data_IF_571542136761
#
_entry.id   IF_571542136761
#
_cell.length_a   1.000
_cell.length_b   1.000
_cell.length_c   1.000
_cell.angle_alpha   90.00
_cell.angle_beta   90.00
_cell.angle_gamma   90.00
#
_symmetry.space_group_name_H-M   'P 1'
#
loop_
_entity.id
_entity.type
_entity.pdbx_description
1 polymer ?
#
# COMPACT_ATOMS: atom_id res chain seq x y z
N UNK A 1 -27.08 -9.12 -2.19
CA UNK A 1 -26.21 -9.26 -3.09
C UNK A 1 -25.59 -8.11 -4.06
N UNK A 2 -24.21 -8.13 -3.98
CA UNK A 2 -23.40 -7.25 -4.67
C UNK A 2 -23.76 -5.84 -5.43
N UNK A 3 -23.87 -4.83 -5.29
CA UNK A 3 -24.07 -3.93 -6.15
C UNK A 3 -23.60 -3.70 -7.20
N UNK A 4 -22.42 -4.66 -7.44
CA UNK A 4 -21.33 -4.27 -8.90
C UNK A 4 -21.54 -5.88 -9.47
N UNK A 5 -22.10 -6.91 -8.38
CA UNK A 5 -21.28 -8.25 -9.42
C UNK A 5 -22.65 -8.90 -9.97
N UNK A 6 -24.54 -8.01 -9.52
CA UNK A 6 -25.10 -8.71 -10.99
C UNK A 6 -25.65 -7.61 -11.51
N UNK A 7 -24.59 -6.75 -11.75
CA UNK A 7 -25.36 -5.55 -13.29
C UNK A 7 -23.85 -5.80 -13.87
N UNK A 8 -24.07 -6.45 -15.21
CA UNK A 8 -23.36 -6.08 -16.57
C UNK A 8 -24.24 -4.43 -16.52
N UNK A 9 -23.23 -3.23 -16.89
CA UNK A 9 -23.87 -1.97 -16.92
C UNK A 9 -24.85 -2.03 -17.75
N UNK A 10 -26.03 -1.79 -17.71
CA UNK A 10 -27.52 -1.39 -18.71
C UNK A 10 -27.01 -1.00 -19.67
N UNK A 11 -25.55 0.26 -19.71
CA UNK A 11 -25.23 0.77 -20.59
C UNK A 11 -23.58 0.04 -21.20
N UNK A 12 -23.18 -0.69 -21.43
CA UNK A 12 -21.92 -1.01 -21.82
C UNK A 12 -21.32 0.03 -22.87
N UNK A 13 -21.75 0.69 -23.19
CA UNK A 13 -21.24 1.53 -24.55
C UNK A 13 -20.85 3.12 -23.85
N UNK A 14 -21.79 3.16 -22.31
CA UNK A 14 -21.45 4.88 -21.63
C UNK A 14 -19.91 4.19 -20.71
N UNK A 15 -20.10 3.02 -19.87
CA UNK A 15 -19.15 2.58 -18.56
C UNK A 15 -18.52 1.59 -19.11
N UNK A 16 -16.91 1.78 -19.55
CA UNK A 16 -16.52 0.08 -19.30
C UNK A 16 -15.15 -0.15 -18.29
N UNK A 17 -14.80 -0.98 -17.46
CA UNK A 17 -13.84 -1.09 -16.46
C UNK A 17 -12.56 -1.87 -17.22
N UNK A 18 -11.69 -0.92 -16.80
CA UNK A 18 -10.34 -0.98 -17.96
C UNK A 18 -9.78 -2.25 -17.36
N UNK A 19 -10.44 -2.34 -15.96
CA UNK A 19 -9.75 -3.94 -15.21
C UNK A 19 -10.86 -4.70 -14.60
N UNK A 20 -10.99 -5.58 -15.32
CA UNK A 20 -12.49 -7.20 -14.78
C UNK A 20 -12.62 -7.29 -13.38
N UNK A 21 -11.10 -7.18 -12.37
CA UNK A 21 -11.20 -7.37 -11.30
C UNK A 21 -11.52 -6.54 -10.28
N UNK A 22 -11.76 -5.33 -10.73
CA UNK A 22 -12.45 -4.32 -9.72
C UNK A 22 -13.86 -4.81 -9.32
N UNK A 23 -14.74 -5.12 -10.91
CA UNK A 23 -15.75 -5.68 -10.50
C UNK A 23 -16.17 -7.11 -9.79
N UNK A 24 -15.27 -7.86 -9.25
CA UNK A 24 -15.08 -8.88 -8.04
C UNK A 24 -14.56 -8.02 -6.77
N UNK A 25 -14.39 -7.44 -6.77
CA UNK A 25 -13.52 -6.79 -5.16
C UNK A 25 -14.32 -6.20 -4.02
N UNK A 26 -15.69 -6.43 -4.19
CA UNK A 26 -16.78 -5.49 -3.55
C UNK A 26 -17.61 -7.06 -2.80
N UNK A 27 -17.52 -8.18 -2.16
CA UNK A 27 -18.35 -8.81 -1.98
C UNK A 27 -18.79 -8.00 -0.70
N UNK A 28 -20.35 -7.38 -0.73
CA UNK A 28 -21.20 -6.35 -0.41
C UNK A 28 -21.34 -6.46 1.13
N UNK A 29 -21.75 -7.84 1.29
CA UNK A 29 -22.10 -8.51 2.92
C UNK A 29 -20.97 -8.91 3.88
N UNK A 30 -19.55 -8.86 3.42
CA UNK A 30 -18.51 -8.93 3.93
C UNK A 30 -18.21 -7.52 4.31
N UNK A 31 -18.30 -6.49 3.05
CA UNK A 31 -18.50 -4.88 3.67
C UNK A 31 -19.56 -4.57 4.52
N UNK A 32 -20.83 -5.06 4.42
CA UNK A 32 -21.89 -4.59 5.09
C UNK A 32 -21.72 -4.80 7.00
N UNK A 33 -20.70 -5.91 7.33
CA UNK A 33 -20.78 -7.00 8.20
C UNK A 33 -19.65 -5.55 9.27
N UNK A 34 -18.42 -5.64 8.30
CA UNK A 34 -16.87 -4.32 8.53
C UNK A 34 -17.65 -3.62 8.97
N UNK A 35 -18.87 -2.87 8.25
CA UNK A 35 -18.91 -1.06 8.27
C UNK A 35 -19.65 -1.35 9.94
N UNK A 36 -20.77 -2.33 9.93
CA UNK A 36 -21.34 -1.87 11.04
C UNK A 36 -20.76 -2.55 12.71
N UNK A 37 -19.62 -3.40 12.41
CA UNK A 37 -18.11 -3.47 13.34
C UNK A 37 -17.40 -2.37 14.01
N UNK A 38 -16.96 -1.92 12.67
CA UNK A 38 -16.54 -0.69 12.78
C UNK A 38 -17.42 0.28 13.68
N UNK A 39 -18.76 0.80 13.00
CA UNK A 39 -19.42 1.72 13.99
C UNK A 39 -19.91 1.34 14.86
N UNK A 40 -19.74 -0.17 15.26
CA UNK A 40 -20.48 -0.09 16.17
C UNK A 40 -19.38 -0.72 17.50
N UNK A 41 -18.05 -0.24 17.07
CA UNK A 41 -17.01 -0.01 17.31
C UNK A 41 -16.82 -1.85 18.31
N UNK A 42 -17.06 -3.14 17.69
CA UNK A 42 -17.09 -4.02 18.34
C UNK A 42 -15.82 -5.07 17.92
N UNK A 43 -15.70 -5.62 18.15
CA UNK A 43 -14.63 -7.09 17.88
C UNK A 43 -15.09 -7.68 16.90
N UNK A 44 -14.72 -8.94 16.37
CA UNK A 44 -14.95 -9.21 15.36
C UNK A 44 -13.78 -10.44 15.68
N UNK A 45 -15.01 -11.75 15.52
CA UNK A 45 -13.90 -13.34 15.04
C UNK A 45 -13.93 -13.45 13.28
N UNK A 46 -12.61 -14.16 12.97
CA UNK A 46 -12.63 -14.39 11.76
C UNK A 46 -11.69 -15.10 11.18
N UNK A 47 -12.06 -16.20 10.22
CA UNK A 47 -11.37 -17.55 9.89
C UNK A 47 -10.33 -16.53 9.16
N UNK A 48 -9.31 -16.54 9.16
CA UNK A 48 -8.17 -16.01 8.29
C UNK A 48 -7.16 -17.32 7.54
N UNK A 49 -6.66 -16.97 6.31
CA UNK A 49 -6.17 -17.90 5.80
C UNK A 49 -4.77 -17.48 5.56
N UNK A 50 -3.99 -18.14 5.82
CA UNK A 50 -2.27 -17.46 6.29
C UNK A 50 -1.59 -17.82 5.35
N UNK A 51 -1.04 -16.23 4.34
CA UNK A 51 -0.77 -16.01 2.97
C UNK A 51 0.88 -17.40 2.95
N UNK A 52 1.49 -17.68 3.85
CA UNK A 52 2.28 -18.52 2.98
C UNK A 52 2.68 -19.70 3.88
N UNK A 53 1.76 -20.07 5.16
CA UNK A 53 0.92 -21.22 5.27
C UNK A 53 -0.06 -21.73 4.91
N UNK A 54 -0.48 -21.26 4.38
CA UNK A 54 -1.66 -21.56 3.62
C UNK A 54 -3.06 -22.88 4.92
N UNK A 55 -2.70 -22.28 5.87
CA UNK A 55 -3.18 -22.77 7.16
C UNK A 55 -4.50 -21.08 7.57
N UNK A 56 -5.70 -22.21 7.72
CA UNK A 56 -6.75 -21.18 8.54
C UNK A 56 -6.59 -21.36 9.46
N UNK A 57 -6.72 -19.80 10.19
CA UNK A 57 -6.58 -19.40 11.93
C UNK A 57 -7.55 -18.22 12.20
N UNK A 58 -8.40 -19.12 13.38
CA UNK A 58 -9.71 -18.38 13.53
C UNK A 58 -8.95 -16.90 15.01
N UNK A 59 -8.56 -15.82 14.36
CA UNK A 59 -8.53 -14.43 14.54
C UNK A 59 -9.15 -13.67 15.27
N UNK A 60 -9.15 -12.89 16.30
CA UNK A 60 -9.73 -11.68 17.27
C UNK A 60 -9.34 -10.34 16.87
N UNK A 61 -10.31 -9.49 16.63
CA UNK A 61 -9.89 -8.51 15.46
C UNK A 61 -10.72 -7.75 16.28
N UNK A 62 -9.60 -5.99 16.26
CA UNK A 62 -10.57 -4.86 16.12
C UNK A 62 -10.89 -4.20 14.89
N UNK A 63 -11.54 -4.27 14.19
CA UNK A 63 -11.63 -3.61 12.86
C UNK A 63 -11.86 -2.27 13.16
N UNK A 64 -10.36 -1.47 11.97
CA UNK A 64 -10.54 0.05 12.52
C UNK A 64 -10.89 0.76 10.73
N UNK A 65 -10.28 0.24 9.62
CA UNK A 65 -10.77 1.12 8.26
C UNK A 65 -10.37 -0.08 7.34
N UNK A 66 -10.96 0.47 6.74
CA UNK A 66 -11.39 -0.32 4.78
C UNK A 66 -10.20 -0.24 4.01
N UNK A 67 -9.49 -0.40 3.48
CA UNK A 67 -8.13 0.07 2.70
C UNK A 67 -8.63 -0.45 0.95
N UNK A 68 -9.11 0.14 0.29
CA UNK A 68 -8.96 -0.38 -0.68
C UNK A 68 -8.27 0.14 -2.32
N UNK A 69 -7.12 -0.27 -2.70
CA UNK A 69 -6.31 0.10 -3.91
C UNK A 69 -7.03 0.18 -5.10
N UNK A 70 -7.37 1.51 -5.54
CA UNK A 70 -7.44 2.08 -6.70
C UNK A 70 -6.61 0.99 -8.03
N UNK A 71 -5.48 1.02 -7.53
CA UNK A 71 -4.31 0.15 -8.74
C UNK A 71 -4.63 -1.12 -9.06
N UNK A 72 -5.36 -1.95 -7.95
CA UNK A 72 -5.71 -3.09 -8.32
C UNK A 72 -6.77 -4.10 -7.61
N UNK A 73 -7.52 -3.26 -7.00
CA UNK A 73 -8.48 -3.48 -6.86
C UNK A 73 -8.70 -4.58 -5.15
N UNK A 74 -7.17 -4.28 -4.76
CA UNK A 74 -7.38 -5.34 -3.60
C UNK A 74 -7.92 -4.52 -2.43
N UNK A 75 -8.91 -5.24 -1.59
CA UNK A 75 -9.73 -4.84 -0.28
C UNK A 75 -8.55 -5.29 0.78
N UNK A 76 -8.09 -4.26 1.76
CA UNK A 76 -7.62 -4.67 3.14
C UNK A 76 -8.47 -4.30 4.44
N UNK A 77 -8.55 -5.17 5.52
CA UNK A 77 -8.90 -4.62 6.64
C UNK A 77 -7.89 -4.24 7.76
N UNK A 78 -7.41 -3.04 7.65
CA UNK A 78 -6.63 -2.52 8.77
C UNK A 78 -7.41 -2.33 10.50
N UNK A 79 -6.84 -3.56 11.02
CA UNK A 79 -7.22 -3.88 12.62
C UNK A 79 -6.15 -3.89 13.88
N UNK A 80 -6.39 -3.90 14.92
CA UNK A 80 -5.97 -4.32 15.59
C UNK A 80 -5.72 -5.82 16.39
N UNK A 81 -4.81 -6.43 15.98
CA UNK A 81 -4.60 -7.88 16.57
C UNK A 81 -4.55 -8.23 17.72
N UNK A 82 -5.92 -8.38 18.66
CA UNK A 82 -5.96 -8.52 20.31
C UNK A 82 -4.22 -9.11 20.80
N UNK A 83 -4.46 -10.48 20.24
CA UNK A 83 -3.23 -11.89 20.75
C UNK A 83 -1.75 -11.06 20.60
N UNK A 84 -1.76 -10.76 19.54
CA UNK A 84 -0.60 -10.04 18.88
C UNK A 84 -0.19 -9.01 19.50
N UNK A 85 -0.99 -7.84 20.10
CA UNK A 85 -0.96 -6.75 20.54
C UNK A 85 -0.18 -5.63 19.39
N UNK A 86 -1.28 -5.69 17.90
CA UNK A 86 -0.37 -4.88 17.18
C UNK A 86 -1.69 -4.74 15.71
N UNK A 87 -1.06 -3.36 15.31
CA UNK A 87 -1.92 -3.16 13.95
C UNK A 87 -1.41 -4.08 12.61
N UNK A 88 -2.29 -4.44 12.09
CA UNK A 88 -2.41 -5.59 11.30
C UNK A 88 -2.95 -5.24 9.86
N UNK A 89 -2.60 -5.53 8.36
CA UNK A 89 -3.55 -5.90 7.93
C UNK A 89 -3.78 -7.23 7.05
N UNK A 90 -5.28 -7.51 6.63
CA UNK A 90 -5.76 -8.21 6.56
C UNK A 90 -6.44 -8.24 5.34
N UNK A 91 -6.30 -9.36 4.02
CA UNK A 91 -6.68 -9.08 2.81
C UNK A 91 -8.18 -9.68 2.63
N UNK A 92 -8.87 -8.63 2.47
CA UNK A 92 -10.76 -9.45 2.53
C UNK A 92 -10.85 -10.82 1.99
N UNK A 93 -9.81 -11.10 0.64
CA UNK A 93 -10.48 -12.51 0.40
C UNK A 93 -9.87 -13.08 0.53
N UNK A 94 -8.91 -13.60 1.93
CA UNK A 94 -8.39 -14.49 2.53
C UNK A 94 -9.16 -14.65 4.20
N UNK A 95 -10.28 -13.48 4.17
CA UNK A 95 -10.94 -13.72 5.56
C UNK A 95 -12.26 -14.38 4.94
N UNK A 96 -12.99 -15.50 5.88
CA UNK A 96 -14.16 -16.04 5.82
C UNK A 96 -14.94 -16.24 7.17
N UNK A 97 -16.20 -16.58 7.23
CA UNK A 97 -16.52 -16.67 8.93
C UNK A 97 -16.76 -15.38 9.59
N UNK A 98 -16.31 -14.17 8.85
CA UNK A 98 -16.75 -13.24 9.83
C UNK A 98 -17.61 -13.02 10.42
N UNK A 99 -17.88 -13.03 12.25
CA UNK A 99 -18.86 -12.57 13.36
C UNK A 99 -18.56 -11.57 13.82
N UNK A 100 -19.63 -10.92 14.07
CA UNK A 100 -19.20 -9.54 15.05
C UNK A 100 -19.54 -9.83 16.52
N UNK A 101 -18.66 -9.57 17.51
CA UNK A 101 -19.10 -9.93 18.92
C UNK A 101 -19.73 -8.55 19.66
N UNK A 102 -20.72 -9.01 20.78
CA UNK A 102 -21.08 -8.24 20.97
C UNK A 102 -20.61 -7.29 22.49
N UNK A 103 -19.45 -7.81 22.52
CA UNK A 103 -17.84 -6.95 23.34
C UNK A 103 -18.09 -5.30 22.56
N UNK A 104 -18.31 -4.74 23.21
CA UNK A 104 -17.37 -3.09 22.70
C UNK A 104 -15.92 -3.12 22.68
N UNK A 105 -15.29 -2.35 21.99
CA UNK A 105 -13.81 -2.20 22.30
C UNK A 105 -13.71 -0.54 22.68
N UNK A 106 -13.77 -0.59 24.03
CA UNK A 106 -13.18 0.93 24.84
C UNK A 106 -12.29 1.70 24.50
N UNK A 107 -11.40 0.89 23.91
CA UNK A 107 -9.88 0.94 23.11
C UNK A 107 -9.70 1.87 21.74
N UNK A 108 -10.85 1.16 21.18
CA UNK A 108 -11.66 1.59 19.48
C UNK A 108 -10.46 3.14 19.63
N UNK A 109 -11.13 4.41 20.11
CA UNK A 109 -10.48 5.66 19.70
C UNK A 109 -9.16 5.82 19.87
N UNK A 110 -8.28 5.04 21.18
CA UNK A 110 -7.13 5.35 21.20
C UNK A 110 -6.40 4.44 19.68
N UNK A 111 -6.88 3.30 19.48
CA UNK A 111 -6.27 2.31 18.88
C UNK A 111 -6.49 3.08 17.03
N UNK A 112 -7.84 3.83 16.81
CA UNK A 112 -7.50 4.52 15.89
C UNK A 112 -7.21 5.86 15.66
N UNK A 113 -6.54 6.56 16.69
CA UNK A 113 -5.67 7.45 16.57
C UNK A 113 -4.02 7.10 16.67
N UNK A 114 -3.69 5.60 16.96
CA UNK A 114 -2.79 5.04 16.58
C UNK A 114 -2.05 4.63 15.39
N UNK A 115 -3.55 3.86 14.44
CA UNK A 115 -3.40 4.20 13.07
C UNK A 115 -3.45 4.99 11.86
N UNK A 116 -3.90 6.14 12.80
CA UNK A 116 -4.23 7.78 11.67
C UNK A 116 -2.45 8.07 11.76
N UNK A 117 -1.64 7.85 12.91
CA UNK A 117 -0.03 8.06 13.24
C UNK A 117 0.54 6.98 11.82
N UNK A 118 0.16 5.91 12.20
CA UNK A 118 0.46 4.81 11.67
C UNK A 118 0.14 5.13 9.92
N UNK A 119 -0.65 5.86 9.38
CA UNK A 119 -1.11 5.74 8.05
C UNK A 119 0.05 7.02 7.42
N UNK A 120 0.44 7.96 8.10
CA UNK A 120 1.82 8.54 7.43
C UNK A 120 2.89 8.11 7.32
N UNK A 121 3.05 6.86 7.43
CA UNK A 121 4.27 6.15 7.18
C UNK A 121 3.48 4.84 6.37
N UNK A 122 2.60 4.94 5.91
CA UNK A 122 2.19 3.71 5.27
C UNK A 122 2.66 4.35 3.68
N UNK A 123 3.31 3.40 3.05
CA UNK A 123 3.14 3.57 1.30
C UNK A 123 2.08 2.28 0.95
N UNK A 124 1.69 1.20 1.04
CA UNK A 124 1.03 0.63 0.80
C UNK A 124 0.28 -0.11 2.21
N UNK A 125 0.37 -1.36 2.26
CA UNK A 125 -0.75 -2.23 3.36
C UNK A 125 -0.17 -2.36 4.81
N UNK A 126 1.46 -2.38 4.29
CA UNK A 126 2.17 -2.72 5.64
C UNK A 126 2.22 -1.86 7.00
N UNK A 127 1.25 -1.95 7.82
CA UNK A 127 1.22 -1.68 9.09
C UNK A 127 1.85 -1.82 10.15
N UNK A 128 2.73 -1.16 10.97
CA UNK A 128 2.99 -1.57 12.75
C UNK A 128 2.91 -0.58 13.24
N UNK A 129 2.26 -1.09 14.57
CA UNK A 129 2.30 -0.53 15.65
C UNK A 129 3.58 0.65 16.34
N UNK A 130 4.39 0.53 16.04
CA UNK A 130 5.64 1.05 16.68
C UNK A 130 6.44 2.07 15.09
N UNK A 131 6.27 3.27 15.30
CA UNK A 131 6.27 4.53 14.11
C UNK A 131 7.97 4.98 14.14
N UNK A 132 8.63 3.80 15.54
CA UNK A 132 10.15 3.95 15.25
C UNK A 132 10.96 3.21 14.60
N UNK A 133 10.17 1.98 14.09
CA UNK A 133 10.59 1.30 13.01
C UNK A 133 10.89 1.44 11.60
N UNK A 134 10.66 2.46 11.06
CA UNK A 134 10.66 2.96 9.84
C UNK A 134 11.84 2.78 9.11
N UNK A 135 11.79 2.57 7.91
CA UNK A 135 13.03 2.52 7.15
C UNK A 135 12.89 4.03 6.32
N UNK A 136 14.04 4.82 6.57
CA UNK A 136 14.60 6.05 5.37
C UNK A 136 14.37 5.55 4.15
N UNK A 137 13.98 6.46 3.11
CA UNK A 137 13.98 6.34 1.75
C UNK A 137 14.45 7.63 1.11
N UNK A 138 15.70 8.29 0.38
CA UNK A 138 15.90 9.06 -0.13
C UNK A 138 16.33 8.90 -1.32
N UNK A 139 15.67 9.63 -2.69
CA UNK A 139 16.03 9.73 -3.87
C UNK A 139 15.69 10.72 -4.58
N UNK A 140 16.64 11.16 -5.24
CA UNK A 140 17.23 12.25 -5.99
C UNK A 140 17.16 12.41 -7.70
N UNK A 141 16.27 12.81 -8.20
CA UNK A 141 15.82 12.91 -9.58
C UNK A 141 16.29 14.62 -10.12
N UNK A 142 17.24 14.44 -11.23
CA UNK A 142 17.16 15.13 -12.40
C UNK A 142 15.85 15.71 -13.86
N UNK A 143 15.52 16.63 -14.23
CA UNK A 143 15.03 17.03 -15.36
C UNK A 143 15.18 18.09 -15.86
N UNK A 144 14.75 17.65 -17.05
CA UNK A 144 15.29 18.59 -18.22
C UNK A 144 14.33 20.18 -18.25
N UNK A 145 14.62 20.98 -18.76
CA UNK A 145 13.60 22.53 -18.42
C UNK A 145 12.28 22.42 -18.62
N UNK A 146 11.87 21.28 -19.68
CA UNK A 146 10.59 20.85 -20.64
C UNK A 146 9.73 19.74 -19.48
N UNK A 147 10.36 19.57 -18.08
CA UNK A 147 10.10 18.21 -17.80
C UNK A 147 9.48 18.28 -16.79
N UNK A 148 8.80 19.42 -15.87
CA UNK A 148 8.17 19.97 -14.67
C UNK A 148 6.93 19.03 -14.79
N UNK A 149 6.51 18.45 -15.86
CA UNK A 149 5.63 17.33 -15.48
C UNK A 149 5.68 16.59 -14.41
N UNK A 150 7.00 15.68 -14.69
CA UNK A 150 7.56 14.70 -13.98
C UNK A 150 7.56 14.81 -12.20
N UNK A 151 8.31 16.71 -11.66
CA UNK A 151 7.75 16.86 -10.44
C UNK A 151 6.20 16.61 -9.79
N UNK A 152 5.71 17.66 -10.58
CA UNK A 152 4.44 17.56 -10.39
C UNK A 152 3.95 15.96 -10.78
N UNK A 153 4.10 15.22 -11.23
CA UNK A 153 3.84 13.50 -11.14
C UNK A 153 4.22 13.08 -9.95
N UNK A 154 5.44 13.23 -9.73
CA UNK A 154 5.57 12.66 -8.47
C UNK A 154 5.49 13.16 -7.02
N UNK A 155 4.76 14.66 -6.94
CA UNK A 155 4.30 14.95 -5.85
C UNK A 155 2.57 14.33 -6.20
N UNK A 156 1.86 14.31 -6.92
CA UNK A 156 0.83 13.51 -6.87
C UNK A 156 0.54 12.78 -6.56
N UNK A 157 1.82 11.45 -7.38
CA UNK A 157 1.93 9.82 -6.81
C UNK A 157 2.15 9.50 -5.90
N UNK A 158 2.87 10.40 -4.71
CA UNK A 158 3.62 10.31 -3.62
C UNK A 158 2.08 9.94 -2.83
N UNK A 159 2.64 8.76 -1.74
CA UNK A 159 1.40 8.66 -0.65
C UNK A 159 2.02 8.98 0.72
N UNK A 160 3.20 9.36 0.81
CA UNK A 160 3.67 9.93 2.26
C UNK A 160 4.77 10.41 1.59
N UNK A 161 5.73 11.29 2.66
CA UNK A 161 6.83 12.05 2.29
C UNK A 161 6.78 13.46 2.00
N UNK A 162 7.86 13.92 1.65
CA UNK A 162 8.00 15.49 1.00
C UNK A 162 8.85 15.23 -0.16
N UNK A 163 8.45 16.41 -1.45
CA UNK A 163 9.18 16.88 -2.39
C UNK A 163 10.24 18.06 -2.16
N UNK A 164 11.12 17.84 -2.14
CA UNK A 164 12.16 19.11 -1.55
C UNK A 164 12.90 19.90 -3.10
N UNK A 165 12.99 20.38 -3.19
CA UNK A 165 13.41 21.55 -4.48
C UNK A 165 14.95 21.77 -4.06
N UNK A 166 16.04 21.20 -4.83
CA UNK A 166 17.67 21.30 -4.26
C UNK A 166 17.82 22.98 -5.40
N UNK A 167 17.42 22.46 -6.71
CA UNK A 167 17.80 23.87 -7.52
C UNK A 167 16.90 23.69 -8.20
N UNK A 168 17.02 24.23 -10.03
CA UNK A 168 15.94 24.73 -11.15
C UNK A 168 15.45 23.10 -12.00
N UNK A 169 16.39 22.24 -11.84
CA UNK A 169 16.08 20.99 -12.47
C UNK A 169 16.63 19.51 -11.44
N UNK A 170 16.94 19.81 -9.92
CA UNK A 170 17.21 18.62 -9.26
C UNK A 170 15.57 18.90 -8.28
N UNK A 171 14.90 17.70 -7.53
CA UNK A 171 14.66 17.23 -6.48
C UNK A 171 14.66 16.53 -5.79
N UNK A 172 15.06 16.47 -4.86
CA UNK A 172 15.02 14.94 -3.73
C UNK A 172 13.27 14.52 -2.89
N UNK A 173 13.32 13.91 -3.28
CA UNK A 173 12.29 13.06 -2.64
C UNK A 173 12.67 12.26 -0.94
N UNK A 174 12.27 12.30 -0.08
CA UNK A 174 12.62 11.88 1.30
C UNK A 174 11.19 11.53 1.88
N UNK A 175 11.45 10.37 2.53
CA UNK A 175 10.12 9.35 3.69
C UNK A 175 10.64 8.40 4.21
N UNK A 176 9.88 8.35 5.68
CA UNK A 176 10.24 7.47 6.59
C UNK A 176 8.92 6.37 6.31
N UNK A 177 9.10 5.08 5.99
CA UNK A 177 7.96 3.89 5.83
C UNK A 177 8.13 3.08 6.33
N UNK A 178 7.17 1.99 6.72
CA UNK A 178 7.03 1.13 7.45
C UNK A 178 8.11 -0.33 6.47
N UNK A 179 7.87 0.08 5.02
CA UNK A 179 8.60 -1.33 4.22
C UNK A 179 8.63 0.07 2.74
N UNK A 180 9.93 -0.02 2.76
CA UNK A 180 10.76 0.24 1.28
C UNK A 180 10.72 -0.68 0.38
N UNK A 181 10.26 -1.78 0.06
CA UNK A 181 9.85 -3.05 -0.93
C UNK A 181 8.59 -2.55 -1.66
N UNK A 182 7.86 -1.73 -0.92
CA UNK A 182 6.35 -1.42 -1.27
C UNK A 182 6.67 -0.38 -2.16
N UNK A 183 7.61 0.42 -2.06
CA UNK A 183 8.00 1.98 -2.82
C UNK A 183 8.19 1.61 -4.75
N UNK A 184 9.07 0.16 -4.27
CA UNK A 184 10.43 -0.01 -5.42
C UNK A 184 9.58 0.14 -6.72
N UNK A 185 8.22 -0.53 -6.92
CA UNK A 185 7.39 -0.13 -8.39
C UNK A 185 7.09 1.02 -9.08
N UNK A 186 6.56 2.13 -7.44
CA UNK A 186 7.07 3.50 -8.29
C UNK A 186 8.19 4.04 -8.18
N UNK A 187 8.92 3.85 -7.86
CA UNK A 187 10.33 4.57 -7.56
C UNK A 187 11.25 4.08 -9.21
N UNK A 188 10.93 2.81 -9.55
CA UNK A 188 11.26 2.40 -10.85
C UNK A 188 10.69 3.18 -12.23
N UNK A 189 9.82 4.17 -11.94
CA UNK A 189 9.05 4.96 -12.84
C UNK A 189 9.56 5.72 -13.26
N UNK A 190 10.50 6.16 -12.39
CA UNK A 190 11.72 7.54 -12.22
C UNK A 190 12.91 6.62 -12.77
N UNK A 191 12.85 5.77 -12.89
CA UNK A 191 14.69 5.22 -13.00
C UNK A 191 15.51 5.88 -13.85
N UNK A 192 14.87 6.82 -15.34
CA UNK A 192 15.83 7.60 -16.29
C UNK A 192 15.80 8.78 -15.60
N UNK A 193 15.49 9.40 -14.36
CA UNK A 193 15.92 10.46 -13.72
C UNK A 193 16.73 10.03 -12.67
N UNK A 194 16.83 9.19 -11.57
CA UNK A 194 17.26 9.18 -10.61
C UNK A 194 19.07 9.31 -10.61
N UNK A 195 19.12 10.19 -10.15
CA UNK A 195 20.99 10.51 -9.76
C UNK A 195 21.21 9.99 -8.80
N UNK A 196 20.67 9.97 -7.77
CA UNK A 196 20.80 9.84 -6.41
C UNK A 196 19.68 8.95 -5.78
N UNK A 197 20.55 7.57 -5.18
CA UNK A 197 19.56 6.81 -4.22
C UNK A 197 20.10 6.88 -2.48
N UNK A 198 19.42 6.56 -1.57
CA UNK A 198 20.04 6.39 -0.54
C UNK A 198 18.57 6.14 0.72
N UNK A 199 18.54 4.43 0.87
CA UNK A 199 17.96 3.33 1.59
C UNK A 199 18.48 3.26 2.62
N UNK A 200 17.69 3.40 3.84
CA UNK A 200 18.50 2.54 5.05
C UNK A 200 18.04 1.28 5.37
N UNK A 201 17.35 0.38 4.79
CA UNK A 201 16.77 -0.76 3.81
C UNK A 201 18.21 -1.23 2.15
N UNK A 202 18.96 -1.35 3.50
CA UNK A 202 20.17 -1.84 1.98
C UNK A 202 19.72 -3.08 0.89
N UNK A 203 19.02 -4.02 1.64
CA UNK A 203 18.66 -4.86 0.79
C UNK A 203 17.97 -4.47 -0.41
N UNK A 204 16.72 -3.42 -0.39
CA UNK A 204 15.89 -3.06 -1.25
C UNK A 204 16.60 -1.85 -2.00
N UNK A 205 17.66 -1.18 -1.64
CA UNK A 205 18.48 -0.34 -2.31
C UNK A 205 19.26 -1.43 -3.40
N UNK A 206 20.32 -2.47 -2.70
CA UNK A 206 20.85 -3.36 -3.86
C UNK A 206 20.04 -3.69 -4.44
N UNK A 207 18.83 -4.38 -4.14
CA UNK A 207 18.09 -4.94 -5.27
C UNK A 207 17.40 -4.16 -6.65
N UNK A 208 17.46 -3.04 -5.94
CA UNK A 208 16.68 -2.04 -6.90
C UNK A 208 18.35 -1.79 -7.89
N UNK A 209 19.11 -1.16 -7.55
CA UNK A 209 20.48 -0.91 -8.46
C UNK A 209 20.63 -2.46 -9.04
N UNK A 210 21.09 -3.62 -8.70
CA UNK A 210 20.88 -4.81 -9.63
C UNK A 210 19.90 -5.02 -10.37
N UNK A 211 18.80 -4.65 -10.29
CA UNK A 211 17.79 -4.79 -11.31
C UNK A 211 18.17 -3.71 -12.29
N UNK A 212 18.46 -2.72 -12.01
CA UNK A 212 18.98 -1.89 -13.60
C UNK A 212 19.69 -2.07 -14.18
N UNK A 213 21.07 -2.72 -13.00
CA UNK A 213 22.23 -3.56 -14.09
C UNK A 213 21.92 -4.68 -14.56
N UNK A 214 21.01 -5.48 -14.31
CA UNK A 214 20.42 -6.78 -15.00
C UNK A 214 19.72 -6.38 -16.71
N UNK A 215 19.13 -5.04 -16.31
CA UNK A 215 18.27 -4.52 -17.31
C UNK A 215 19.07 -3.95 -18.29
N UNK A 216 20.65 -3.14 -17.93
CA UNK A 216 21.44 -2.98 -18.70
C UNK A 216 22.21 -3.79 -19.84
N UNK A 217 22.25 -4.97 -18.94
CA UNK A 217 23.04 -6.17 -19.46
C UNK A 217 22.00 -6.31 -20.64
N UNK A 218 20.85 -6.87 -20.14
CA UNK A 218 19.49 -7.37 -21.32
C UNK A 218 19.87 -6.38 -22.59
N UNK A 219 20.02 -5.24 -22.34
CA UNK A 219 19.90 -4.50 -23.23
C UNK A 219 20.97 -3.97 -24.63
N UNK A 220 22.03 -4.70 -23.41
CA UNK A 220 23.38 -4.43 -24.40
C UNK A 220 24.17 -2.94 -23.83
N UNK A 221 23.91 -2.71 -22.96
CA UNK A 221 24.04 -0.60 -22.65
C UNK A 221 25.10 -1.35 -21.39
N UNK A 222 25.52 -2.46 -21.32
CA UNK A 222 26.78 -2.60 -20.58
C UNK A 222 28.07 -2.24 -21.41
N UNK A 223 28.40 -1.32 -20.80
CA UNK A 223 30.25 -1.26 -21.12
C UNK A 223 30.91 -0.21 -22.58
N UNK A 224 29.92 0.45 -22.82
CA UNK A 224 30.74 1.71 -23.40
C UNK A 224 31.80 2.28 -22.94
N UNK A 225 32.58 0.94 -22.17
CA UNK A 225 33.90 1.91 -21.97
C UNK A 225 34.66 2.47 -23.57
N UNK A 226 34.62 4.09 -23.25
CA UNK A 226 35.02 4.81 -24.43
C UNK A 226 36.03 3.63 -24.96
N UNK A 227 36.47 3.75 -26.03
CA UNK A 227 37.46 3.86 -26.82
C UNK A 227 37.79 5.50 -27.29
#
# INVERSE_FOLDING_TARGET
>A
GSFLQDRQPKHPELFSFKHHYITQAMDSDVMATLFEAIHGHRYITVDNLGKHSNEVRTVRLVPLKLYISAQNGRQNLLAFHEKANRLNSYRLDYMSNIRIEDEVCEKFDALRGALSKAEAHMWGVNCKWNIKHTEHVEFEIKIEDDEQFIVRRLEREKRCGCVEKIDDNHYRYVAEVFDTTEMLPWIRTFISRITRMRFSNRTAENKFKADIQEMCRMYGLDGGAAQ
#
